data_IF_164105194584
#
_entry.id   IF_164105194584
#
_cell.length_a   1.000
_cell.length_b   1.000
_cell.length_c   1.000
_cell.angle_alpha   90.00
_cell.angle_beta   90.00
_cell.angle_gamma   90.00
#
_symmetry.space_group_name_H-M   'P 1'
#
loop_
_entity.id
_entity.type
_entity.pdbx_description
1 polymer ?
#
# COMPACT_ATOMS: atom_id res chain seq x y z
N UNK A 1 -28.91 -10.52 -21.57
CA UNK A 1 -28.58 -11.42 -20.70
C UNK A 1 -28.10 -10.82 -19.28
N UNK A 2 -29.24 -11.60 -18.35
CA UNK A 2 -28.83 -11.36 -17.18
C UNK A 2 -27.39 -11.93 -16.05
N UNK A 3 -26.29 -11.02 -15.88
CA UNK A 3 -25.18 -11.19 -15.33
C UNK A 3 -25.23 -12.26 -14.19
N UNK A 4 -24.53 -13.40 -14.68
CA UNK A 4 -24.57 -14.68 -13.48
C UNK A 4 -23.46 -14.16 -12.40
N UNK A 5 -24.28 -14.61 -11.20
CA UNK A 5 -23.87 -14.90 -9.54
C UNK A 5 -22.22 -14.86 -10.02
N UNK A 6 -21.49 -15.69 -10.33
CA UNK A 6 -19.79 -15.84 -10.62
C UNK A 6 -19.68 -14.59 -11.92
N UNK A 7 -20.25 -13.68 -12.25
CA UNK A 7 -20.25 -12.90 -13.08
C UNK A 7 -19.77 -11.64 -12.29
N UNK A 8 -20.72 -11.59 -11.38
CA UNK A 8 -21.18 -10.64 -10.59
C UNK A 8 -19.93 -10.60 -9.45
N UNK A 9 -19.46 -11.72 -8.84
CA UNK A 9 -18.18 -11.80 -7.98
C UNK A 9 -16.91 -11.28 -8.65
N UNK A 10 -16.72 -12.08 -9.48
CA UNK A 10 -15.47 -11.53 -10.24
C UNK A 10 -15.84 -9.98 -10.93
N UNK A 11 -16.61 -9.12 -10.99
CA UNK A 11 -16.32 -7.87 -11.00
C UNK A 11 -16.23 -7.25 -9.67
N UNK A 12 -16.75 -7.39 -8.91
CA UNK A 12 -16.32 -7.02 -7.37
C UNK A 12 -14.73 -7.06 -7.28
N UNK A 13 -14.35 -8.68 -6.94
CA UNK A 13 -13.16 -8.49 -7.07
C UNK A 13 -12.21 -7.56 -7.78
N UNK A 14 -12.92 -7.48 -9.06
CA UNK A 14 -11.50 -6.57 -10.34
C UNK A 14 -11.58 -5.20 -9.75
N UNK A 15 -12.83 -4.63 -9.76
CA UNK A 15 -13.34 -3.00 -10.14
C UNK A 15 -13.46 -2.68 -8.28
N UNK A 16 -14.03 -3.10 -7.38
CA UNK A 16 -13.93 -2.84 -6.17
C UNK A 16 -12.63 -2.86 -5.16
N UNK A 17 -12.68 -1.76 -4.02
CA UNK A 17 -11.07 -1.89 -3.38
C UNK A 17 -11.13 -3.26 -2.49
N UNK A 18 -10.81 -4.00 -1.94
CA UNK A 18 -11.12 -5.39 -1.01
C UNK A 18 -11.68 -4.82 0.18
N UNK A 19 -11.21 -3.59 0.96
CA UNK A 19 -11.34 -3.18 1.98
C UNK A 19 -13.19 -2.57 1.89
N UNK A 20 -13.38 -2.08 0.50
CA UNK A 20 -14.76 -1.67 0.61
C UNK A 20 -15.74 -2.73 0.38
N UNK A 21 -15.69 -3.93 -0.53
CA UNK A 21 -16.11 -5.11 -0.73
C UNK A 21 -16.47 -5.84 0.45
N UNK A 22 -15.40 -6.24 1.71
CA UNK A 22 -15.69 -6.57 2.74
C UNK A 22 -16.46 -5.79 3.58
N UNK A 23 -16.52 -4.41 3.93
CA UNK A 23 -17.22 -3.47 4.41
C UNK A 23 -18.96 -3.95 4.04
N UNK A 24 -19.02 -3.99 2.47
CA UNK A 24 -20.37 -4.85 2.36
C UNK A 24 -20.56 -5.81 2.45
N UNK A 25 -20.12 -7.17 2.77
CA UNK A 25 -20.16 -8.42 3.61
C UNK A 25 -20.59 -8.41 4.93
N UNK A 26 -19.56 -8.19 5.19
CA UNK A 26 -19.86 -7.89 6.90
C UNK A 26 -20.87 -7.05 7.42
N UNK A 27 -21.43 -6.30 6.51
CA UNK A 27 -22.72 -5.78 6.71
C UNK A 27 -24.17 -6.68 6.44
N UNK A 28 -24.11 -7.83 5.96
CA UNK A 28 -25.01 -8.43 4.92
C UNK A 28 -25.79 -7.79 3.63
N UNK A 29 -24.90 -6.95 2.70
CA UNK A 29 -25.75 -6.25 1.56
C UNK A 29 -25.69 -7.75 0.78
N UNK A 30 -26.28 -7.76 0.01
CA UNK A 30 -26.99 -9.21 -0.74
C UNK A 30 -25.64 -9.14 -1.93
N UNK A 31 -25.49 -10.70 -2.77
CA UNK A 31 -24.80 -10.65 -4.20
C UNK A 31 -24.99 -9.10 -5.08
N UNK A 32 -26.21 -9.21 -5.13
CA UNK A 32 -27.65 -8.56 -6.17
C UNK A 32 -27.00 -6.91 -6.22
N UNK A 33 -27.39 -6.85 -4.86
CA UNK A 33 -27.08 -5.51 -4.22
C UNK A 33 -25.57 -4.69 -4.12
N UNK A 34 -24.41 -5.49 -3.91
CA UNK A 34 -22.80 -5.55 -3.91
C UNK A 34 -22.79 -4.93 -5.33
N UNK A 35 -23.19 -5.93 -6.06
CA UNK A 35 -22.90 -5.60 -7.86
C UNK A 35 -23.44 -4.51 -7.90
N UNK A 36 -24.54 -3.69 -7.80
CA UNK A 36 -25.41 -2.42 -7.82
C UNK A 36 -24.44 -1.57 -7.79
N UNK A 37 -24.47 -1.26 -6.19
CA UNK A 37 -23.34 -0.60 -5.42
C UNK A 37 -22.15 -0.39 -6.04
N UNK A 38 -21.00 -1.94 -6.48
CA UNK A 38 -19.64 -1.74 -7.03
C UNK A 38 -20.18 -0.81 -8.30
N UNK A 39 -21.08 -1.06 -9.59
CA UNK A 39 -21.14 -0.33 -10.23
C UNK A 39 -20.78 0.92 -10.62
N UNK A 40 -21.55 1.76 -9.00
CA UNK A 40 -21.78 3.23 -9.07
C UNK A 40 -20.28 3.48 -7.82
N UNK A 41 -19.90 3.58 -7.02
CA UNK A 41 -19.46 3.54 -6.26
C UNK A 41 -18.48 2.08 -5.80
N UNK A 42 -16.65 2.68 -5.92
CA UNK A 42 -15.57 1.67 -5.99
C UNK A 42 -14.71 1.36 -4.53
N UNK A 43 -15.20 2.52 -3.73
CA UNK A 43 -14.29 2.95 -2.53
C UNK A 43 -14.85 3.29 -1.62
N UNK A 44 -14.38 2.96 -0.54
CA UNK A 44 -14.88 3.71 0.75
C UNK A 44 -15.43 4.98 1.33
N UNK A 45 -14.02 5.75 0.58
CA UNK A 45 -13.71 7.17 0.32
C UNK A 45 -15.37 7.64 -0.40
N UNK A 46 -15.38 7.42 -1.41
CA UNK A 46 -16.58 7.93 -2.58
C UNK A 46 -17.85 7.14 -1.91
N UNK A 47 -18.09 6.04 -1.38
CA UNK A 47 -19.34 5.26 -0.89
C UNK A 47 -19.89 6.70 0.23
N UNK A 48 -18.63 6.36 1.70
CA UNK A 48 -18.96 7.46 2.49
C UNK A 48 -19.67 9.04 2.64
N UNK A 49 -19.27 9.39 1.37
CA UNK A 49 -19.74 10.86 1.10
C UNK A 49 -20.61 11.03 0.15
N UNK A 50 -21.51 10.14 -0.48
CA UNK A 50 -22.38 10.66 -1.21
C UNK A 50 -23.73 11.10 -0.46
N UNK A 51 -23.80 11.05 0.50
CA UNK A 51 -25.10 11.66 1.42
C UNK A 51 -24.48 12.24 2.50
N UNK A 52 -25.38 12.86 3.50
CA UNK A 52 -24.75 14.00 4.31
C UNK A 52 -25.33 13.16 5.48
N UNK A 53 -26.58 12.44 5.47
CA UNK A 53 -27.82 11.93 6.93
C UNK A 53 -28.25 10.95 6.00
N UNK A 54 -28.88 9.71 7.20
CA UNK A 54 -29.19 8.67 6.97
C UNK A 54 -30.50 9.01 6.18
N UNK A 55 -31.26 10.19 6.32
CA UNK A 55 -32.42 10.87 5.21
C UNK A 55 -32.13 10.37 4.43
N UNK A 56 -30.84 11.26 3.56
CA UNK A 56 -30.46 11.61 2.68
C UNK A 56 -29.71 10.21 1.66
N UNK A 57 -29.31 9.13 2.66
CA UNK A 57 -28.81 8.01 2.16
C UNK A 57 -30.44 7.36 1.59
N UNK A 58 -31.33 6.99 2.28
CA UNK A 58 -32.11 6.24 2.13
C UNK A 58 -32.89 6.60 0.73
N UNK A 59 -32.95 8.23 0.44
CA UNK A 59 -33.65 8.43 -0.71
C UNK A 59 -32.53 8.19 -2.41
N UNK A 60 -31.39 8.37 -1.57
CA UNK A 60 -30.66 7.99 -2.85
C UNK A 60 -30.62 6.59 -2.94
N UNK A 61 -30.80 5.04 -1.82
CA UNK A 61 -30.98 3.81 -2.38
C UNK A 61 -32.07 3.63 -2.72
N UNK A 62 -33.37 4.34 -2.67
CA UNK A 62 -34.23 4.48 -3.43
C UNK A 62 -34.45 4.79 -4.71
N UNK A 63 -33.91 5.87 -4.86
CA UNK A 63 -33.72 6.07 -6.68
C UNK A 63 -32.41 5.37 -7.49
N UNK A 64 -31.74 4.88 -6.67
CA UNK A 64 -30.36 4.87 -7.80
C UNK A 64 -30.40 3.09 -7.51
N UNK A 65 -30.85 2.30 -6.85
CA UNK A 65 -31.13 0.90 -6.73
C UNK A 65 -32.21 0.15 -7.02
N UNK A 66 -33.43 1.31 -6.83
CA UNK A 66 -35.02 0.60 -7.30
C UNK A 66 -35.35 -0.03 -6.15
N UNK A 67 -34.54 -0.35 -4.77
CA UNK A 67 -35.56 -0.40 -3.74
C UNK A 67 -36.35 0.22 -2.74
N UNK A 68 -37.43 -0.22 -3.20
CA UNK A 68 -38.69 0.36 -1.73
C UNK A 68 -39.02 -0.13 -0.90
N UNK A 69 -39.24 1.01 -0.35
CA UNK A 69 -39.57 0.47 1.57
C UNK A 69 -40.69 -0.64 1.84
N UNK A 70 -41.40 -0.83 0.87
CA UNK A 70 -42.67 -1.63 0.54
C UNK A 70 -42.76 -2.72 1.38
N UNK A 71 -41.69 -3.78 1.26
CA UNK A 71 -41.63 -4.59 2.52
C UNK A 71 -40.76 -4.69 3.28
N UNK A 72 -41.00 -5.87 4.29
CA UNK A 72 -39.96 -6.27 4.89
C UNK A 72 -38.86 -6.21 5.17
N UNK A 73 -38.84 -7.39 3.88
CA UNK A 73 -37.26 -6.91 3.19
C UNK A 73 -36.73 -6.43 2.40
N UNK A 74 -37.10 -5.53 1.52
CA UNK A 74 -36.83 -4.60 1.17
C UNK A 74 -36.54 -3.53 2.29
N UNK A 75 -37.06 -3.25 3.24
CA UNK A 75 -36.60 -2.34 4.35
C UNK A 75 -35.32 -2.72 5.36
N UNK A 76 -35.19 -4.17 5.11
CA UNK A 76 -33.87 -4.82 5.85
C UNK A 76 -32.77 -4.51 5.07
N UNK A 77 -33.00 -4.78 3.32
CA UNK A 77 -32.14 -4.71 2.56
C UNK A 77 -31.54 -3.36 2.57
N UNK A 78 -32.17 -2.09 2.64
CA UNK A 78 -31.97 -0.41 2.84
C UNK A 78 -31.10 -0.43 3.87
N UNK A 79 -31.71 -0.76 5.28
CA UNK A 79 -31.15 -1.00 6.62
C UNK A 79 -29.66 -1.23 6.65
N UNK A 80 -29.35 -2.60 5.95
CA UNK A 80 -28.17 -2.69 5.91
C UNK A 80 -27.00 -2.09 4.78
N UNK A 81 -27.72 -1.48 4.24
CA UNK A 81 -26.60 -0.28 3.37
C UNK A 81 -26.76 0.62 4.21
N UNK A 82 -27.75 0.91 4.83
CA UNK A 82 -27.81 2.45 5.40
C UNK A 82 -26.19 2.49 6.63
N UNK A 83 -26.37 0.54 7.32
CA UNK A 83 -25.55 0.80 8.24
C UNK A 83 -24.17 0.21 7.60
N UNK A 84 -23.78 -0.02 6.47
CA UNK A 84 -22.41 0.00 5.67
C UNK A 84 -21.94 1.54 5.67
N UNK A 85 -22.98 2.61 5.20
CA UNK A 85 -22.27 3.66 4.68
C UNK A 85 -22.13 4.79 6.33
N UNK A 86 -23.11 4.16 7.54
CA UNK A 86 -22.53 4.46 8.77
C UNK A 86 -20.86 4.63 8.80
N UNK A 87 -20.69 2.91 8.90
CA UNK A 87 -19.52 2.35 9.47
C UNK A 87 -18.29 3.23 8.37
N UNK A 88 -18.58 3.13 7.07
CA UNK A 88 -17.53 3.40 5.67
C UNK A 88 -17.57 5.38 6.25
N UNK A 89 -18.39 6.00 7.00
CA UNK A 89 -18.26 7.44 7.66
C UNK A 89 -17.41 7.07 8.84
N UNK A 90 -17.14 6.28 9.45
CA UNK A 90 -16.88 6.05 10.64
C UNK A 90 -15.11 5.47 10.48
N UNK A 91 -15.03 4.85 9.55
CA UNK A 91 -13.40 3.99 8.89
C UNK A 91 -12.58 5.58 8.33
N UNK A 92 -13.88 6.36 7.87
CA UNK A 92 -12.96 7.36 6.43
C UNK A 92 -12.47 8.55 7.34
N UNK A 93 -13.62 8.31 8.71
CA UNK A 93 -13.06 9.19 9.89
C UNK A 93 -11.75 9.33 11.21
N UNK A 94 -11.92 8.13 11.46
CA UNK A 94 -10.71 7.42 11.71
C UNK A 94 -9.50 7.64 10.83
N UNK A 95 -9.71 6.93 10.17
CA UNK A 95 -8.58 7.38 8.76
C UNK A 95 -7.57 8.78 8.81
N UNK A 96 -8.68 9.70 8.75
CA UNK A 96 -8.32 10.78 8.78
C UNK A 96 -7.15 11.80 10.00
N UNK A 97 -8.09 10.83 11.12
CA UNK A 97 -7.71 11.08 12.55
C UNK A 97 -6.00 10.46 12.44
N UNK A 98 -5.84 9.24 12.15
CA UNK A 98 -4.78 8.53 12.16
C UNK A 98 -3.61 9.20 11.19
N UNK A 99 -4.39 9.77 9.74
CA UNK A 99 -3.06 10.42 9.19
C UNK A 99 -2.93 11.91 9.94
N UNK A 100 -3.63 12.56 10.26
CA UNK A 100 -3.45 13.74 11.16
C UNK A 100 -1.91 13.61 12.20
N UNK A 101 -2.68 12.83 13.61
CA UNK A 101 -1.59 12.73 14.04
C UNK A 101 -0.75 11.63 13.38
N UNK A 102 -0.36 10.84 12.03
CA UNK A 102 1.04 10.58 11.79
C UNK A 102 1.87 11.90 11.35
N UNK A 103 1.01 12.77 11.16
CA UNK A 103 1.89 14.59 10.25
C UNK A 103 2.39 14.52 11.57
N UNK A 104 1.33 14.99 12.62
CA UNK A 104 1.91 15.62 14.05
C UNK A 104 3.30 14.78 14.71
N UNK A 105 2.79 13.65 14.56
CA UNK A 105 4.53 12.56 14.94
C UNK A 105 5.58 12.67 13.78
N UNK A 106 5.35 13.45 12.88
CA UNK A 106 6.52 13.25 11.64
C UNK A 106 6.72 11.64 11.03
N UNK A 107 5.63 11.16 10.89
CA UNK A 107 5.63 9.45 10.85
C UNK A 107 5.21 9.36 9.31
N UNK A 108 5.32 8.60 8.73
CA UNK A 108 5.32 7.88 7.40
C UNK A 108 3.43 7.51 7.37
N UNK A 109 2.83 7.82 6.23
CA UNK A 109 1.45 7.38 6.37
C UNK A 109 1.83 5.82 6.46
N UNK A 110 0.83 5.31 7.38
CA UNK A 110 0.54 3.77 7.60
C UNK A 110 0.12 3.16 5.51
N UNK A 111 0.47 2.42 5.23
CA UNK A 111 0.35 1.67 4.09
C UNK A 111 -0.68 0.62 4.37
N UNK A 112 -2.06 0.41 3.58
CA UNK A 112 -3.52 -0.31 3.78
C UNK A 112 -2.34 -1.64 3.68
N UNK A 113 -3.28 -2.35 5.00
CA UNK A 113 -3.31 -3.64 4.31
C UNK A 113 -3.16 -4.54 3.17
N UNK A 114 -4.38 -4.37 2.72
CA UNK A 114 -5.28 -4.73 1.19
C UNK A 114 -4.15 -4.17 0.51
N UNK A 115 -3.30 -2.82 0.50
CA UNK A 115 -2.40 -2.53 -0.50
C UNK A 115 -1.11 -3.26 -0.77
N UNK A 116 -0.63 -3.26 0.59
CA UNK A 116 0.56 -4.29 0.75
C UNK A 116 0.29 -5.66 0.15
N UNK A 117 -1.08 -6.48 0.32
CA UNK A 117 -1.03 -7.33 0.00
C UNK A 117 -0.78 -7.31 -1.54
N UNK A 118 -1.44 -6.38 -2.04
CA UNK A 118 -1.69 -6.49 -3.59
C UNK A 118 -0.21 -6.44 -4.42
N UNK A 119 0.39 -5.42 -3.80
CA UNK A 119 1.67 -5.22 -4.34
C UNK A 119 2.82 -6.34 -4.31
N UNK A 120 2.23 -7.31 -2.85
CA UNK A 120 3.49 -8.03 -2.92
C UNK A 120 2.95 -9.33 -3.78
N UNK A 121 1.58 -9.70 -3.86
CA UNK A 121 1.11 -10.63 -5.13
C UNK A 121 1.70 -10.13 -6.40
N UNK A 122 1.72 -8.69 -6.91
CA UNK A 122 2.62 -8.56 -8.15
C UNK A 122 4.28 -8.78 -7.92
N UNK A 123 5.02 -8.62 -7.15
CA UNK A 123 6.08 -9.22 -6.98
C UNK A 123 6.22 -10.29 -7.36
N UNK A 124 5.36 -10.97 -6.73
CA UNK A 124 5.26 -12.93 -7.06
C UNK A 124 5.31 -12.92 -8.00
N UNK A 125 4.08 -12.45 -8.84
CA UNK A 125 4.20 -12.29 -10.56
C UNK A 125 4.92 -12.51 -10.72
N UNK A 126 6.01 -11.51 -10.74
CA UNK A 126 7.33 -10.50 -11.37
C UNK A 126 7.94 -11.92 -11.40
N UNK A 127 8.70 -12.30 -10.07
CA UNK A 127 9.96 -13.11 -9.40
C UNK A 127 9.28 -14.47 -10.10
N UNK A 128 7.90 -15.06 -10.15
CA UNK A 128 7.66 -16.03 -10.30
C UNK A 128 7.88 -17.49 -9.10
N UNK A 129 7.53 -16.87 -8.26
CA UNK A 129 7.74 -17.68 -6.62
C UNK A 129 7.35 -17.17 -5.49
N UNK A 130 7.13 -17.09 -4.85
CA UNK A 130 6.90 -16.73 -3.21
C UNK A 130 7.84 -16.15 -2.18
N UNK A 131 7.60 -15.14 -1.94
CA UNK A 131 8.56 -13.94 -1.40
C UNK A 131 8.35 -14.35 -0.03
N UNK A 132 10.09 -15.04 0.40
CA UNK A 132 10.11 -14.72 2.13
C UNK A 132 10.32 -13.54 2.64
N UNK A 133 10.18 -13.47 3.78
CA UNK A 133 10.27 -12.60 4.71
C UNK A 133 11.92 -11.43 4.46
N UNK A 134 12.53 -12.08 4.13
CA UNK A 134 13.99 -11.56 3.86
C UNK A 134 13.87 -10.68 2.70
N UNK A 135 13.11 -11.25 1.91
CA UNK A 135 13.12 -10.56 0.27
C UNK A 135 12.28 -9.62 0.27
N UNK A 136 11.12 -9.58 0.92
CA UNK A 136 10.00 -9.05 1.29
C UNK A 136 10.61 -7.19 2.04
N UNK A 137 10.41 -6.06 1.52
CA UNK A 137 10.60 -5.10 2.04
C UNK A 137 9.42 -4.84 2.94
N UNK A 138 10.14 -4.07 4.53
CA UNK A 138 9.45 -3.53 5.67
C UNK A 138 8.47 -3.00 5.55
N UNK A 139 7.44 -3.09 6.03
CA UNK A 139 6.10 -2.23 5.86
C UNK A 139 6.40 -0.31 6.17
N UNK A 140 6.96 -0.38 6.95
CA UNK A 140 7.64 1.25 7.34
C UNK A 140 8.43 1.62 6.27
N UNK A 141 9.09 0.70 5.80
CA UNK A 141 10.32 1.23 4.55
C UNK A 141 9.35 1.29 2.92
N UNK A 142 8.57 0.34 2.95
CA UNK A 142 7.18 1.01 1.56
C UNK A 142 6.60 2.25 1.64
N UNK A 143 6.29 2.56 2.80
CA UNK A 143 5.61 3.64 3.34
C UNK A 143 6.06 5.22 3.48
N UNK A 144 7.65 5.27 3.70
CA UNK A 144 8.64 5.99 3.73
C UNK A 144 8.56 6.17 1.84
N UNK A 145 8.92 5.57 1.43
CA UNK A 145 9.29 5.52 -0.07
C UNK A 145 7.84 6.03 -0.63
N UNK A 146 6.80 5.38 -0.76
CA UNK A 146 5.78 5.63 -1.20
C UNK A 146 4.81 7.53 -0.94
N UNK A 147 5.77 7.90 0.03
CA UNK A 147 5.42 9.47 0.69
C UNK A 147 6.58 10.03 0.01
N UNK A 148 7.49 9.69 -0.44
CA UNK A 148 8.52 10.55 -1.35
C UNK A 148 8.03 10.57 -2.93
N UNK A 149 7.74 9.20 -3.49
CA UNK A 149 6.37 9.38 -4.38
C UNK A 149 5.50 10.17 -4.51
N UNK A 150 4.71 10.31 -3.47
CA UNK A 150 3.53 11.46 -3.55
C UNK A 150 3.38 12.85 -3.24
N UNK A 151 4.92 13.00 -2.99
CA UNK A 151 5.48 14.22 -2.75
C UNK A 151 6.17 14.73 -3.90
N UNK A 152 6.47 13.78 -4.75
CA UNK A 152 7.30 14.11 -6.22
C UNK A 152 9.12 14.14 -6.00
N UNK A 153 9.60 13.76 -4.73
CA UNK A 153 10.87 13.77 -4.63
C UNK A 153 11.85 12.53 -4.00
N UNK A 154 11.63 11.48 -5.16
CA UNK A 154 12.20 10.03 -4.61
C UNK A 154 13.55 10.26 -4.89
N UNK A 155 14.70 9.34 -3.29
CA UNK A 155 14.97 9.88 -3.17
C UNK A 155 16.04 8.34 -3.18
N UNK A 156 17.06 8.34 -3.33
CA UNK A 156 17.93 7.16 -2.96
C UNK A 156 17.88 6.87 -1.27
N UNK A 157 17.92 5.42 -0.97
CA UNK A 157 18.17 5.27 -0.02
C UNK A 157 19.68 4.97 0.37
N UNK A 158 20.23 5.01 1.99
CA UNK A 158 21.10 4.54 2.14
C UNK A 158 20.83 2.92 2.70
N UNK A 159 22.04 2.40 2.46
CA UNK A 159 22.16 0.67 2.77
C UNK A 159 21.70 0.27 3.82
N UNK A 160 22.10 1.09 5.07
CA UNK A 160 20.93 0.53 6.29
C UNK A 160 19.44 1.28 6.84
N UNK A 161 19.36 2.16 5.67
CA UNK A 161 17.80 1.95 5.63
C UNK A 161 16.96 0.89 4.75
N UNK A 162 17.37 0.49 3.80
CA UNK A 162 16.92 -0.71 3.12
C UNK A 162 16.66 -2.08 4.20
N UNK A 163 15.92 -2.03 4.48
CA UNK A 163 15.16 -3.00 5.76
C UNK A 163 14.12 -3.96 5.34
N UNK A 164 14.14 -5.56 5.40
CA UNK A 164 13.24 -6.30 4.76
C UNK A 164 12.42 -6.31 6.16
N UNK A 165 11.42 -7.20 6.10
CA UNK A 165 10.14 -7.65 7.06
C UNK A 165 11.16 -8.62 7.97
N UNK A 166 11.59 -9.22 7.96
CA UNK A 166 12.50 -10.19 8.82
C UNK A 166 13.56 -9.38 9.27
N UNK A 167 14.31 -8.43 8.99
CA UNK A 167 14.69 -7.70 9.91
C UNK A 167 14.01 -6.48 10.65
N UNK A 168 12.66 -6.37 10.10
CA UNK A 168 11.90 -4.89 11.32
C UNK A 168 11.28 -5.60 11.97
N UNK A 169 10.88 -7.13 12.42
CA UNK A 169 10.14 -7.81 13.42
C UNK A 169 11.67 -8.14 14.30
N UNK A 170 12.26 -7.82 14.36
CA UNK A 170 14.23 -8.17 15.18
C UNK A 170 14.42 -6.96 15.72
N UNK A 171 13.40 -5.42 15.32
CA UNK A 171 14.13 -4.22 15.78
C UNK A 171 13.18 -4.00 16.60
N UNK A 172 13.63 -3.78 18.43
CA UNK A 172 13.14 -3.41 19.60
C UNK A 172 12.73 -2.35 19.46
N UNK A 173 11.93 -1.65 20.20
CA UNK A 173 11.32 -0.63 20.57
C UNK A 173 12.02 -0.18 21.12
N UNK A 174 12.68 0.75 21.05
CA UNK A 174 13.83 1.82 21.73
C UNK A 174 13.03 2.87 22.54
N UNK A 175 12.99 2.95 23.49
CA UNK A 175 11.84 4.05 24.36
C UNK A 175 13.05 4.74 25.32
N UNK A 176 13.79 5.76 25.04
CA UNK A 176 14.47 6.93 25.64
C UNK A 176 13.59 7.66 26.74
N UNK A 177 14.49 7.94 28.06
CA UNK A 177 13.66 8.78 28.84
C UNK A 177 15.12 9.89 28.59
N UNK A 178 14.53 10.88 28.39
CA UNK A 178 15.22 12.68 28.33
C UNK A 178 15.61 12.55 29.92
N UNK A 179 16.95 13.50 29.71
CA UNK A 179 17.29 13.91 31.04
C UNK A 179 16.75 14.55 32.19
N UNK A 180 15.46 15.18 31.92
CA UNK A 180 14.89 15.74 32.76
C UNK A 180 13.32 14.46 33.27
N UNK A 181 13.14 13.23 32.69
CA UNK A 181 12.71 12.18 33.28
C UNK A 181 11.30 12.24 32.30
N UNK A 182 11.34 12.99 31.56
CA UNK A 182 9.71 13.01 30.75
C UNK A 182 10.36 11.67 29.86
N UNK A 183 9.58 11.13 29.25
CA UNK A 183 9.34 10.11 28.17
C UNK A 183 9.59 11.36 26.84
N UNK A 184 10.51 10.59 26.18
CA UNK A 184 9.96 11.90 24.67
C UNK A 184 10.18 9.99 23.67
N UNK A 185 9.03 9.62 23.18
CA UNK A 185 8.86 8.87 22.35
C UNK A 185 9.27 9.42 20.88
N UNK A 186 10.55 9.44 20.54
CA UNK A 186 11.04 9.53 19.07
C UNK A 186 11.59 8.58 18.57
N UNK A 187 10.46 7.88 17.83
CA UNK A 187 10.63 6.26 17.22
C UNK A 187 11.51 6.75 16.05
N UNK A 188 12.74 6.56 15.81
CA UNK A 188 13.81 6.45 15.44
C UNK A 188 13.29 5.85 13.45
N UNK A 189 13.75 6.46 12.78
CA UNK A 189 14.15 5.50 11.14
C UNK A 189 14.64 4.31 11.90
N UNK A 190 13.82 2.85 11.43
CA UNK A 190 14.60 1.81 11.42
C UNK A 190 15.91 1.91 10.48
N UNK A 191 16.92 1.39 11.29
CA UNK A 191 17.91 1.27 10.73
C UNK A 191 18.14 -0.68 10.87
N UNK A 192 18.58 -0.61 9.42
CA UNK A 192 19.59 -2.09 9.44
C UNK A 192 20.63 -2.34 9.19
N UNK A 193 21.31 -3.39 9.46
CA UNK A 193 22.63 -4.02 9.29
C UNK A 193 23.17 -3.57 8.29
N UNK A 194 24.09 -2.52 8.02
CA UNK A 194 25.03 -2.37 6.71
C UNK A 194 26.04 -3.41 6.19
N UNK A 195 25.46 -3.43 5.12
CA UNK A 195 25.96 -5.02 4.40
C UNK A 195 27.91 -5.17 4.66
N UNK A 196 27.85 -6.16 5.26
CA UNK A 196 29.81 -6.25 5.35
C UNK A 196 30.26 -7.56 4.37
N UNK A 197 29.62 -8.03 3.49
CA UNK A 197 29.68 -8.94 2.21
C UNK A 197 29.55 -8.50 0.74
N UNK A 198 30.14 -9.06 -0.08
CA UNK A 198 29.50 -8.93 -0.97
C UNK A 198 27.65 -9.74 -1.46
N UNK A 199 27.67 -10.78 -0.78
CA UNK A 199 26.45 -11.70 -0.69
C UNK A 199 25.01 -10.54 -0.32
N UNK A 200 25.37 -10.13 1.18
CA UNK A 200 24.89 -8.99 1.63
C UNK A 200 24.69 -7.87 1.05
N UNK A 201 26.05 -6.99 0.45
CA UNK A 201 25.20 -6.04 -0.86
C UNK A 201 24.38 -6.74 -1.64
N UNK A 202 24.30 -7.94 -2.03
CA UNK A 202 23.06 -7.91 -3.54
C UNK A 202 21.79 -8.67 -2.77
N UNK A 203 21.99 -9.06 -1.54
CA UNK A 203 20.91 -9.13 -0.77
C UNK A 203 19.76 -7.35 -0.32
N UNK A 204 20.98 -6.80 -0.01
CA UNK A 204 20.31 -5.03 0.11
C UNK A 204 19.69 -4.82 -1.06
N UNK A 205 20.50 -5.06 -2.47
CA UNK A 205 20.11 -3.89 -3.88
C UNK A 205 19.02 -5.31 -4.23
N UNK A 206 19.05 -6.45 -3.77
CA UNK A 206 17.94 -7.06 -4.68
C UNK A 206 16.37 -6.64 -3.61
N UNK A 207 16.71 -6.27 -2.84
CA UNK A 207 15.54 -5.94 -1.68
C UNK A 207 15.00 -4.48 -2.13
N UNK A 208 15.92 -3.60 -2.29
CA UNK A 208 15.84 -2.09 -2.68
C UNK A 208 14.60 -2.28 -4.47
N UNK A 209 15.59 -3.46 -4.86
CA UNK A 209 14.67 -3.75 -6.30
C UNK A 209 12.99 -4.19 -5.84
N UNK A 210 13.54 -4.80 -5.05
CA UNK A 210 11.50 -5.76 -4.66
C UNK A 210 10.95 -4.27 -4.10
N UNK A 211 11.26 -3.31 -3.47
CA UNK A 211 10.36 -2.36 -2.95
C UNK A 211 10.28 -1.64 -4.25
N UNK A 212 11.19 -0.80 -5.22
CA UNK A 212 10.41 -0.20 -6.25
C UNK A 212 9.47 -1.08 -6.90
N UNK A 213 9.79 -2.54 -7.29
CA UNK A 213 8.60 -3.41 -8.38
C UNK A 213 7.23 -3.41 -7.27
N UNK A 214 7.19 -3.42 -6.08
CA UNK A 214 5.66 -3.42 -5.25
C UNK A 214 4.69 -1.69 -5.53
N UNK A 215 5.96 -0.53 -5.71
CA UNK A 215 5.80 0.45 -5.48
C UNK A 215 4.99 1.07 -6.98
N UNK A 216 6.42 0.02 -7.98
CA UNK A 216 5.51 0.42 -9.55
C UNK A 216 3.75 -0.14 -9.43
N UNK A 217 4.00 -1.06 -8.93
CA UNK A 217 2.55 -1.74 -8.39
C UNK A 217 1.28 -1.28 -8.62
N UNK A 218 1.67 -0.26 -7.67
CA UNK A 218 0.41 0.96 -7.09
C UNK A 218 0.83 2.30 -7.90
N UNK A 219 1.70 2.63 -8.22
CA UNK A 219 2.07 3.67 -8.49
C UNK A 219 2.24 3.88 -10.00
N UNK A 220 1.38 2.95 -11.05
CA UNK A 220 1.30 2.40 -12.53
C UNK A 220 1.15 3.73 -13.47
N UNK A 221 0.88 5.04 -13.01
CA UNK A 221 0.87 6.55 -13.81
C UNK A 221 2.11 7.53 -13.33
N UNK A 222 3.19 6.58 -12.83
CA UNK A 222 4.35 7.56 -12.39
C UNK A 222 5.33 7.17 -14.05
N UNK A 223 5.58 8.30 -14.87
CA UNK A 223 6.56 8.10 -15.99
C UNK A 223 7.69 7.73 -15.85
N UNK A 224 9.02 8.16 -14.51
CA UNK A 224 9.96 7.50 -14.36
C UNK A 224 9.94 5.80 -14.22
N UNK A 225 8.78 5.89 -13.21
CA UNK A 225 9.04 4.14 -13.03
C UNK A 225 8.64 2.74 -14.11
N UNK A 226 8.34 3.94 -15.48
CA UNK A 226 7.88 2.94 -16.19
C UNK A 226 9.25 2.19 -17.05
N UNK A 227 9.08 1.13 -17.37
CA UNK A 227 10.04 -0.01 -17.87
C UNK A 227 11.40 -0.20 -16.77
N UNK A 228 10.96 -0.33 -15.56
CA UNK A 228 11.72 -0.68 -14.37
C UNK A 228 11.12 -2.43 -14.01
N UNK A 229 12.47 -2.80 -14.03
CA UNK A 229 12.16 -3.76 -13.72
C UNK A 229 13.27 -4.61 -13.12
N UNK A 230 13.06 -5.70 -12.46
CA UNK A 230 14.51 -6.23 -11.59
C UNK A 230 15.50 -6.48 -12.25
N UNK A 231 15.71 -6.96 -13.71
CA UNK A 231 16.69 -6.71 -14.55
C UNK A 231 17.61 -5.75 -14.73
N UNK A 232 16.99 -4.06 -14.17
CA UNK A 232 17.74 -3.22 -14.03
C UNK A 232 18.88 -2.95 -12.95
N UNK A 233 18.44 -3.65 -11.67
CA UNK A 233 19.17 -3.70 -10.62
C UNK A 233 20.56 -4.60 -10.68
N UNK A 234 20.09 -5.57 -11.31
CA UNK A 234 21.17 -6.75 -11.59
C UNK A 234 22.30 -6.46 -12.08
N UNK A 235 21.77 -5.42 -13.25
CA UNK A 235 22.86 -4.75 -14.64
C UNK A 235 23.73 -3.57 -13.35
N UNK A 236 23.18 -2.87 -12.56
CA UNK A 236 23.82 -2.16 -11.68
C UNK A 236 24.73 -3.39 -10.35
N UNK A 237 24.01 -4.08 -10.09
CA UNK A 237 25.22 -5.41 -9.64
C UNK A 237 26.17 -5.61 -10.28
N UNK A 238 26.05 -6.21 -11.35
CA UNK A 238 27.12 -6.46 -12.05
C UNK A 238 28.02 -5.44 -12.37
N UNK A 239 27.54 -3.95 -12.47
CA UNK A 239 28.61 -3.31 -12.59
C UNK A 239 29.61 -2.97 -10.93
N UNK A 240 29.06 -3.38 -10.25
CA UNK A 240 29.62 -2.80 -8.86
C UNK A 240 30.62 -3.60 -8.60
N UNK A 241 30.26 -5.07 -9.07
CA UNK A 241 30.40 -6.08 -8.24
C UNK A 241 31.44 -7.06 -9.47
N UNK A 242 31.63 -6.20 -10.91
CA UNK A 242 32.59 -6.49 -11.86
C UNK A 242 33.38 -5.72 -12.01
N UNK A 243 34.76 -6.72 -12.81
CA UNK A 243 36.31 -6.57 -13.03
C UNK A 243 36.48 -4.84 -13.38
N UNK A 244 35.82 -4.16 -14.14
CA UNK A 244 35.52 -2.84 -14.35
C UNK A 244 35.32 -1.69 -13.32
N UNK A 245 35.16 -2.18 -12.20
CA UNK A 245 35.01 -1.32 -10.79
C UNK A 245 36.20 -0.68 -10.00
N UNK A 246 37.14 0.69 -10.31
CA UNK A 246 38.04 0.71 -9.48
C UNK A 246 37.42 0.90 -8.48
N UNK A 247 36.60 0.81 -7.59
CA UNK A 247 36.49 1.56 -6.39
C UNK A 247 36.12 0.61 -5.29
N UNK A 248 36.13 -0.46 -5.38
CA UNK A 248 36.18 -1.74 -4.50
C UNK A 248 37.35 -1.58 -3.32
N UNK A 249 38.16 -0.57 -3.11
CA UNK A 249 39.66 -0.34 -2.23
C UNK A 249 38.68 0.67 -1.43
N UNK A 250 38.22 0.95 -1.21
CA UNK A 250 37.50 2.19 0.17
C UNK A 250 36.68 1.76 0.82
N UNK A 251 36.51 1.75 1.88
CA UNK A 251 35.09 1.46 3.10
C UNK A 251 34.19 2.50 2.51
N UNK A 252 32.86 1.76 2.20
CA UNK A 252 31.81 2.16 1.32
C UNK A 252 30.74 3.13 2.11
N UNK A 253 30.92 4.12 1.79
CA UNK A 253 29.57 5.73 1.68
C UNK A 253 29.12 5.34 0.78
N UNK A 254 27.72 4.56 -0.25
CA UNK A 254 27.06 4.67 -1.31
C UNK A 254 25.90 5.16 -0.78
N UNK A 255 25.36 6.37 -1.99
CA UNK A 255 24.07 6.63 -2.22
C UNK A 255 23.54 5.87 -3.69
N UNK A 256 22.53 5.35 -3.19
CA UNK A 256 21.90 4.70 -4.29
C UNK A 256 20.75 5.39 -5.74
N UNK A 257 21.64 6.34 -6.51
CA UNK A 257 20.75 7.10 -7.63
C UNK A 257 20.79 5.99 -8.94
N UNK A 258 19.31 5.80 -9.17
CA UNK A 258 18.59 5.46 -9.72
C UNK A 258 18.44 6.62 -10.75
N UNK A 259 18.92 6.45 -11.87
CA UNK A 259 18.19 7.61 -13.16
C UNK A 259 18.17 6.38 -13.85
N UNK A 260 16.68 6.08 -14.59
CA UNK A 260 16.24 5.50 -15.85
C UNK A 260 16.49 6.66 -17.02
N UNK A 261 17.90 6.56 -17.59
CA UNK A 261 17.93 7.97 -18.50
C UNK A 261 17.18 7.20 -19.92
N UNK A 262 15.93 7.71 -20.18
CA UNK A 262 15.21 7.54 -21.07
C UNK A 262 16.18 8.27 -23.04
N UNK A 263 16.61 6.90 -22.91
CA UNK A 263 17.02 6.72 -24.63
C UNK A 263 16.03 7.40 -25.78
N UNK A 264 15.84 8.50 -25.83
CA UNK A 264 15.74 9.12 -27.06
C UNK A 264 16.82 8.55 -28.35
N UNK A 265 16.09 7.49 -29.00
CA UNK A 265 16.59 7.62 -31.14
C UNK A 265 15.36 7.16 -31.83
#
# INVERSE_FOLDING_TARGET
MAVTPEQQREYLRTNLDSDFLYLLEEHGVDLALQYQVGQRYKAIKTFAVFADDRSAVRAAITADFSIRPDTAADRARIACLVTAWEAAKLIREEEAKLKAEAKVLGMQKPLASSDRAAMRIALESVKGYAVSESEEPAAEYLAHKLEQIENGEPTGSYLDEVISRKEAGALQLQTSLDNQGRLRITRQKPKGKLPQSTEELRAKIRLEAATWIMLLAKCKGRVYLRGLELSSFDRYLEYLLGDRSPYLASPLEYEVFIYSRGGDR
#
